data_IF_662248412795
#
_entry.id   IF_662248412795
#
_cell.length_a   1.000
_cell.length_b   1.000
_cell.length_c   1.000
_cell.angle_alpha   90.00
_cell.angle_beta   90.00
_cell.angle_gamma   90.00
#
_symmetry.space_group_name_H-M   'P 1'
#
loop_
_entity.id
_entity.type
_entity.pdbx_description
1 polymer ?
#
# COMPACT_ATOMS: atom_id res chain seq x y z
N UNK A 1 28.77 27.68 -4.22
CA UNK A 1 28.33 26.15 -5.42
C UNK A 1 28.16 25.18 -4.67
N UNK A 2 29.22 24.69 -3.79
CA UNK A 2 29.58 23.14 -3.08
C UNK A 2 28.58 22.91 -1.74
N UNK A 3 28.24 24.12 -1.05
CA UNK A 3 27.30 24.09 0.13
C UNK A 3 25.76 23.20 -0.31
N UNK A 4 25.37 24.16 -1.49
CA UNK A 4 24.29 23.53 -1.99
C UNK A 4 24.33 22.30 -2.75
N UNK A 5 25.36 21.93 -3.44
CA UNK A 5 25.29 20.69 -3.59
C UNK A 5 25.63 19.54 -2.56
N UNK A 6 26.12 19.87 -1.42
CA UNK A 6 26.31 18.78 -0.22
C UNK A 6 24.81 18.94 0.19
N UNK A 7 24.23 19.57 0.29
CA UNK A 7 22.35 19.60 0.98
C UNK A 7 21.66 19.10 -0.27
N UNK A 8 22.26 18.84 -1.35
CA UNK A 8 21.05 17.88 -2.76
C UNK A 8 21.47 16.23 -2.05
N UNK A 9 22.55 16.46 -2.33
CA UNK A 9 23.14 14.77 -1.89
C UNK A 9 22.39 14.41 -0.34
N UNK A 10 22.14 15.33 0.93
CA UNK A 10 21.76 14.96 2.11
C UNK A 10 20.44 14.00 2.26
N UNK A 11 19.74 15.62 1.29
CA UNK A 11 18.63 15.51 1.16
C UNK A 11 18.04 14.43 0.35
N UNK A 12 18.69 14.28 -0.82
CA UNK A 12 18.43 12.62 -1.90
C UNK A 12 18.63 11.40 -0.99
N UNK A 13 19.84 10.76 -0.11
CA UNK A 13 20.45 10.42 1.01
C UNK A 13 18.80 9.93 1.85
N UNK A 14 18.64 11.47 3.15
CA UNK A 14 17.50 11.16 3.52
C UNK A 14 16.11 10.89 3.10
N UNK A 15 15.59 11.43 2.02
CA UNK A 15 14.54 10.65 1.12
C UNK A 15 14.74 9.19 0.68
N UNK A 16 15.60 8.54 0.39
CA UNK A 16 15.90 7.11 0.05
C UNK A 16 15.79 6.60 1.41
N UNK A 17 16.39 6.88 2.56
CA UNK A 17 16.00 6.12 3.78
C UNK A 17 14.96 6.36 4.18
N UNK A 18 14.07 7.07 4.23
CA UNK A 18 12.58 7.36 4.51
C UNK A 18 12.16 6.62 3.99
N UNK A 19 11.70 6.34 2.67
CA UNK A 19 11.27 5.50 1.12
C UNK A 19 11.75 4.00 2.01
N UNK A 20 13.15 3.52 2.27
CA UNK A 20 13.30 2.53 2.56
C UNK A 20 12.96 2.09 3.58
N UNK A 21 12.46 2.66 4.55
CA UNK A 21 11.88 2.75 5.97
C UNK A 21 10.69 2.01 5.91
N UNK A 22 9.90 3.22 4.85
CA UNK A 22 8.97 2.94 4.58
C UNK A 22 8.21 1.59 3.73
N UNK A 23 9.26 1.14 2.89
CA UNK A 23 9.59 0.00 2.45
C UNK A 23 9.69 -1.39 3.51
N UNK A 24 9.75 -1.03 4.97
CA UNK A 24 10.18 -2.22 5.45
C UNK A 24 9.23 -3.25 5.50
N UNK A 25 7.75 -3.13 5.87
CA UNK A 25 6.77 -4.07 5.68
C UNK A 25 6.82 -4.83 3.99
N UNK A 26 6.45 -4.79 3.40
CA UNK A 26 7.05 -5.37 2.13
C UNK A 26 8.49 -5.72 1.46
N UNK A 27 9.63 -5.13 2.29
CA UNK A 27 10.66 -5.80 2.23
C UNK A 27 10.78 -6.73 2.90
N UNK A 28 10.28 -7.05 4.39
CA UNK A 28 9.97 -8.35 4.90
C UNK A 28 9.49 -9.34 4.31
N UNK A 29 7.92 -8.78 3.61
CA UNK A 29 7.53 -9.94 3.07
C UNK A 29 8.18 -10.32 1.59
N UNK A 30 8.95 -9.57 0.73
CA UNK A 30 9.97 -10.44 -0.16
C UNK A 30 10.92 -11.05 0.16
N UNK A 31 11.25 -10.73 1.75
CA UNK A 31 12.77 -11.39 1.95
C UNK A 31 12.26 -12.66 2.94
N UNK A 32 10.94 -12.50 3.35
CA UNK A 32 10.36 -13.96 3.34
C UNK A 32 10.16 -14.94 2.43
N UNK A 33 9.75 -14.49 1.57
CA UNK A 33 9.58 -15.41 0.04
C UNK A 33 10.86 -15.50 -0.22
N UNK A 34 11.91 -14.84 -0.29
CA UNK A 34 13.07 -15.22 -1.01
C UNK A 34 13.54 -16.44 0.43
N UNK A 35 13.87 -16.24 1.46
CA UNK A 35 14.13 -17.28 2.41
C UNK A 35 13.01 -18.70 2.16
N UNK A 36 12.03 -18.33 2.17
CA UNK A 36 11.18 -19.47 2.17
C UNK A 36 11.61 -20.43 1.14
N UNK A 37 11.66 -19.74 -0.55
CA UNK A 37 11.74 -20.50 -1.44
C UNK A 37 13.44 -21.20 -1.17
N UNK A 38 14.81 -20.40 -0.98
CA UNK A 38 15.85 -20.62 -0.82
C UNK A 38 15.88 -22.06 -0.21
N UNK A 39 15.17 -22.15 1.22
CA UNK A 39 15.39 -22.87 1.97
C UNK A 39 14.67 -24.09 2.19
N UNK A 40 13.57 -24.01 1.00
CA UNK A 40 12.34 -24.66 0.64
C UNK A 40 11.40 -25.07 1.31
N UNK A 41 11.31 -24.40 2.34
CA UNK A 41 10.08 -24.43 3.19
C UNK A 41 8.65 -25.48 2.69
N UNK A 42 8.43 -26.08 3.49
CA UNK A 42 7.43 -27.16 3.49
C UNK A 42 6.07 -26.25 3.57
N UNK A 43 4.72 -26.55 2.55
CA UNK A 43 3.40 -25.89 3.18
C UNK A 43 3.94 -23.95 2.84
N UNK A 44 4.50 -24.05 2.37
CA UNK A 44 4.94 -22.68 2.04
C UNK A 44 4.14 -21.32 2.51
N UNK A 45 3.48 -21.22 1.82
CA UNK A 45 2.13 -20.32 1.77
C UNK A 45 1.77 -20.41 2.94
N UNK A 46 0.97 -21.12 3.70
CA UNK A 46 1.07 -21.07 5.30
C UNK A 46 1.85 -20.55 6.21
N UNK A 47 3.38 -20.75 6.07
CA UNK A 47 4.92 -20.63 6.78
C UNK A 47 4.27 -18.93 6.29
N UNK A 48 4.28 -18.55 5.10
CA UNK A 48 4.39 -17.07 4.90
C UNK A 48 3.25 -16.26 5.21
N UNK A 49 2.31 -17.06 4.88
CA UNK A 49 1.12 -16.34 6.06
C UNK A 49 1.12 -16.02 7.86
N UNK A 50 1.87 -16.74 7.89
CA UNK A 50 2.35 -17.32 9.32
C UNK A 50 3.37 -16.02 10.19
N UNK A 51 4.18 -15.71 9.40
CA UNK A 51 5.16 -14.81 9.22
C UNK A 51 4.90 -13.77 9.22
N UNK A 52 3.95 -13.32 7.90
CA UNK A 52 3.20 -11.96 7.57
C UNK A 52 2.64 -11.73 8.98
N UNK A 53 1.86 -12.26 9.48
CA UNK A 53 0.94 -11.87 11.05
C UNK A 53 1.65 -11.53 12.02
N UNK A 54 2.78 -12.56 12.36
CA UNK A 54 3.53 -12.45 13.08
C UNK A 54 4.71 -11.00 12.66
N UNK A 55 5.15 -10.78 11.46
CA UNK A 55 5.61 -9.24 11.34
C UNK A 55 4.66 -8.28 11.32
N UNK A 56 3.30 -7.79 11.15
CA UNK A 56 2.42 -7.33 11.40
C UNK A 56 1.77 -7.20 12.95
N UNK A 57 1.76 -7.99 13.91
CA UNK A 57 1.82 -7.77 15.14
C UNK A 57 2.98 -7.23 15.59
N UNK A 58 4.27 -7.64 15.00
CA UNK A 58 5.67 -7.22 15.57
C UNK A 58 5.50 -5.19 15.17
N UNK A 59 5.02 -5.04 14.37
CA UNK A 59 4.73 -3.35 13.62
C UNK A 59 3.97 -2.79 14.60
N UNK A 60 2.70 -3.59 15.05
CA UNK A 60 1.88 -2.62 16.15
C UNK A 60 2.40 -2.41 17.16
N UNK A 61 3.07 -4.07 17.99
CA UNK A 61 3.80 -3.82 19.48
C UNK A 61 4.47 -3.03 19.47
N UNK A 62 5.82 -2.80 18.56
CA UNK A 62 6.48 -1.27 19.04
C UNK A 62 5.89 -0.18 17.77
N UNK A 63 4.97 0.03 17.72
CA UNK A 63 4.21 1.41 17.24
C UNK A 63 4.37 1.98 16.23
N UNK A 64 4.91 0.77 15.47
CA UNK A 64 5.72 0.77 14.18
C UNK A 64 3.79 1.37 13.52
N UNK A 65 3.37 0.77 13.53
CA UNK A 65 1.45 0.67 13.37
C UNK A 65 0.87 1.01 14.03
N UNK A 66 -0.44 1.52 14.30
CA UNK A 66 -1.63 1.79 14.79
C UNK A 66 -2.44 1.13 14.33
N UNK A 67 -3.74 0.69 15.23
CA UNK A 67 -4.91 0.13 15.00
C UNK A 67 -5.70 0.62 14.29
N UNK A 68 -5.47 1.93 13.80
CA UNK A 68 -6.65 2.14 12.42
C UNK A 68 -5.57 2.27 11.28
N UNK A 69 -4.52 2.05 11.00
CA UNK A 69 -3.59 1.86 10.04
C UNK A 69 -3.66 0.13 9.92
N UNK A 70 -3.75 -0.79 10.73
CA UNK A 70 -3.71 -2.28 10.52
C UNK A 70 -5.73 -2.70 10.24
N UNK A 71 -6.14 -1.69 10.48
CA UNK A 71 -7.90 -1.60 9.79
C UNK A 71 -7.86 -1.11 8.27
N UNK A 72 -7.23 -0.48 8.02
CA UNK A 72 -6.55 -0.19 6.54
C UNK A 72 -6.17 -1.72 5.88
N UNK A 73 -4.80 -1.79 6.38
CA UNK A 73 -4.18 -3.12 6.03
C UNK A 73 -5.22 -4.20 5.80
N UNK A 74 -5.52 -4.90 6.69
CA UNK A 74 -6.73 -5.37 6.67
C UNK A 74 -7.62 -5.70 5.26
N UNK A 75 -8.35 -3.97 5.23
CA UNK A 75 -8.91 -3.99 4.05
C UNK A 75 -8.55 -3.94 2.68
N UNK A 76 -7.28 -3.95 2.52
CA UNK A 76 -6.31 -4.28 1.40
C UNK A 76 -5.69 -5.87 1.29
N UNK A 77 -5.76 -6.03 2.30
CA UNK A 77 -5.58 -8.06 2.40
C UNK A 77 -6.79 -8.42 1.76
N UNK A 78 -8.46 -7.85 1.91
CA UNK A 78 -9.39 -8.60 2.20
C UNK A 78 -9.92 -8.05 0.30
N UNK A 79 -9.22 -7.02 -0.01
CA UNK A 79 -9.67 -6.34 -1.42
C UNK A 79 -8.81 -7.50 -2.51
N UNK A 80 -7.71 -7.46 -1.89
CA UNK A 80 -6.55 -8.27 -2.32
C UNK A 80 -6.71 -9.83 -2.78
N UNK A 81 -7.22 -10.06 -1.49
CA UNK A 81 -7.85 -11.55 -1.63
C UNK A 81 -8.53 -11.94 -2.37
N UNK A 82 -9.94 -11.07 -2.76
CA UNK A 82 -10.70 -11.62 -3.40
C UNK A 82 -10.42 -10.92 -5.03
N UNK A 83 -9.26 -10.11 -4.94
CA UNK A 83 -8.99 -9.89 -6.79
C UNK A 83 -8.31 -11.46 -7.20
N UNK A 84 -7.81 -12.30 -5.93
CA UNK A 84 -6.73 -13.31 -6.35
C UNK A 84 -7.37 -14.03 -6.60
N UNK A 85 -8.72 -14.79 -6.39
CA UNK A 85 -9.13 -15.25 -5.92
C UNK A 85 -9.94 -15.04 -7.35
N UNK A 86 -10.79 -14.34 -7.68
CA UNK A 86 -10.83 -14.14 -9.29
C UNK A 86 -10.41 -14.81 -10.53
N UNK A 87 -8.53 -13.98 -10.52
CA UNK A 87 -7.62 -14.06 -11.40
C UNK A 87 -6.87 -15.38 -11.30
N UNK A 88 -7.17 -16.24 -9.89
CA UNK A 88 -7.20 -17.50 -10.03
C UNK A 88 -7.74 -18.44 -10.61
N UNK A 89 -9.17 -18.13 -10.34
CA UNK A 89 -10.44 -18.74 -11.06
C UNK A 89 -10.78 -18.78 -12.62
N UNK A 90 -10.06 -17.56 -13.16
CA UNK A 90 -10.24 -17.78 -14.11
C UNK A 90 -8.57 -18.08 -15.50
N UNK A 91 -7.80 -18.80 -15.08
CA UNK A 91 -6.73 -19.14 -14.78
C UNK A 91 -5.43 -18.39 -15.38
N UNK A 92 -5.41 -17.13 -14.98
CA UNK A 92 -4.67 -15.96 -15.28
C UNK A 92 -3.20 -16.44 -14.85
N UNK A 93 -3.11 -16.87 -13.42
CA UNK A 93 -2.32 -17.28 -12.58
C UNK A 93 -2.35 -18.60 -11.81
N UNK A 94 -1.64 -19.24 -10.91
CA UNK A 94 -1.59 -20.02 -10.08
C UNK A 94 -0.66 -20.00 -9.36
N UNK A 95 -1.26 -20.45 -7.75
CA UNK A 95 -0.11 -20.48 -7.08
C UNK A 95 0.29 -22.26 -6.61
N UNK A 96 1.75 -22.91 -7.15
CA UNK A 96 2.12 -23.63 -7.48
C UNK A 96 2.18 -24.94 -5.90
N UNK A 97 2.77 -23.96 -4.59
CA UNK A 97 3.09 -24.70 -3.56
C UNK A 97 1.56 -24.91 -2.88
N UNK A 98 1.84 -26.58 -2.01
CA UNK A 98 0.78 -26.94 -1.16
C UNK A 98 0.66 -25.61 -0.27
N UNK A 99 -0.36 -26.11 0.31
CA UNK A 99 -1.26 -24.82 1.78
C UNK A 99 -2.00 -25.53 2.48
N UNK A 100 -2.86 -25.07 3.24
CA UNK A 100 -4.04 -25.27 3.58
C UNK A 100 -4.56 -24.39 3.85
N UNK A 101 -4.42 -22.95 4.35
CA UNK A 101 -4.90 -21.95 4.21
C UNK A 101 -4.95 -21.12 3.00
N UNK A 102 -5.85 -21.33 2.14
CA UNK A 102 -6.47 -21.21 1.25
C UNK A 102 -7.61 -21.24 1.18
N UNK A 103 -8.07 -20.13 -0.08
CA UNK A 103 -9.65 -20.56 0.02
C UNK A 103 -10.12 -20.23 -1.42
N UNK A 104 -10.58 -21.08 -2.14
CA UNK A 104 -10.51 -21.05 -4.00
C UNK A 104 -9.48 -20.73 -4.35
N UNK A 105 -8.38 -21.77 -4.19
CA UNK A 105 -7.06 -22.12 -4.42
C UNK A 105 -6.29 -20.91 -4.29
N UNK A 106 -6.41 -20.17 -3.77
CA UNK A 106 -5.63 -18.81 -3.01
C UNK A 106 -4.92 -18.90 -1.69
N UNK A 107 -3.76 -18.90 -1.69
CA UNK A 107 -3.35 -19.20 -0.22
C UNK A 107 -3.73 -17.36 0.57
N UNK A 108 -4.13 -17.35 1.81
CA UNK A 108 -3.98 -16.39 2.55
C UNK A 108 -3.09 -15.05 2.91
N UNK A 109 -1.60 -15.89 2.15
CA UNK A 109 -0.23 -15.21 2.83
C UNK A 109 -0.70 -13.88 1.14
N UNK A 110 -1.41 -14.14 0.21
CA UNK A 110 -1.36 -13.61 -0.85
C UNK A 110 -2.24 -12.14 -0.32
N UNK A 111 -3.29 -11.81 -0.20
CA UNK A 111 -3.18 -10.55 0.43
C UNK A 111 -2.23 -9.64 1.20
N UNK A 112 -1.60 -10.33 1.67
CA UNK A 112 -0.19 -9.53 2.32
C UNK A 112 0.41 -8.92 1.45
N UNK A 113 0.99 -9.17 0.35
CA UNK A 113 1.33 -8.60 -1.00
C UNK A 113 0.44 -7.22 -1.04
N UNK A 114 -0.43 -7.23 -1.20
CA UNK A 114 -1.64 -5.95 -1.31
C UNK A 114 -1.30 -5.34 -0.24
N UNK A 115 -1.91 -5.80 0.94
CA UNK A 115 -1.70 -5.33 2.38
C UNK A 115 -0.11 -4.58 2.58
N UNK A 116 0.80 -5.11 2.42
CA UNK A 116 2.18 -4.54 1.66
C UNK A 116 2.03 -2.61 1.35
N UNK A 117 1.54 -2.66 0.65
CA UNK A 117 1.30 -1.02 -0.95
C UNK A 117 0.35 -0.32 0.45
N UNK A 118 -0.39 -1.22 1.32
CA UNK A 118 -0.99 0.06 2.35
C UNK A 118 -0.21 0.39 3.60
N UNK A 119 0.36 -0.72 4.19
CA UNK A 119 1.78 -0.16 4.60
C UNK A 119 2.71 0.71 4.04
N UNK A 120 3.04 0.23 2.92
CA UNK A 120 4.01 1.43 2.70
C UNK A 120 3.18 2.98 2.32
N UNK A 121 2.05 2.64 1.96
CA UNK A 121 1.26 4.31 1.17
C UNK A 121 1.49 5.30 3.40
N UNK A 122 1.06 4.11 4.46
CA UNK A 122 0.63 4.87 5.24
C UNK A 122 2.22 5.51 6.52
N UNK A 123 3.13 4.28 5.92
CA UNK A 123 4.14 4.57 6.67
C UNK A 123 5.11 5.93 5.53
N UNK A 124 5.15 6.17 4.92
CA UNK A 124 5.49 7.00 3.36
C UNK A 124 4.76 8.60 3.88
N UNK A 125 3.14 8.63 4.29
CA UNK A 125 2.32 9.44 5.08
C UNK A 125 2.75 9.97 6.06
N UNK A 126 3.65 9.02 7.28
CA UNK A 126 4.21 9.89 8.21
C UNK A 126 5.34 9.91 8.36
N UNK A 127 6.47 9.06 7.38
CA UNK A 127 8.00 9.12 7.52
C UNK A 127 8.03 10.55 6.77
N UNK A 128 7.32 10.72 5.50
CA UNK A 128 7.54 11.56 4.59
C UNK A 128 6.62 13.26 4.75
N UNK A 129 5.39 13.15 5.74
CA UNK A 129 4.74 14.23 6.52
C UNK A 129 4.21 14.63 5.02
N UNK A 130 3.51 13.82 4.81
CA UNK A 130 2.86 13.73 3.12
C UNK A 130 1.61 14.61 3.72
N UNK A 131 1.50 15.71 2.34
CA UNK A 131 0.55 16.46 2.37
C UNK A 131 0.04 16.56 0.79
N UNK A 132 -1.08 16.73 0.74
CA UNK A 132 -1.82 16.69 -0.64
C UNK A 132 -3.00 18.11 -0.78
N UNK A 133 -2.88 18.85 -1.56
CA UNK A 133 -3.08 20.14 -2.34
C UNK A 133 -4.13 19.69 -3.63
N UNK A 134 -5.10 20.38 -3.94
CA UNK A 134 -6.35 20.34 -4.82
C UNK A 134 -6.93 18.62 -5.33
N UNK A 135 -6.82 17.88 -4.03
CA UNK A 135 -7.49 17.02 -4.49
C UNK A 135 -8.40 16.79 -5.28
N UNK A 136 -9.21 16.07 -6.13
CA UNK A 136 -10.26 15.96 -6.65
C UNK A 136 -11.37 15.78 -5.24
N UNK A 137 -12.49 16.46 -5.88
CA UNK A 137 -13.64 16.09 -4.42
C UNK A 137 -13.80 14.63 -4.39
N UNK A 138 -14.19 14.19 -3.29
CA UNK A 138 -14.01 13.01 -2.84
C UNK A 138 -14.99 11.91 -3.61
N UNK A 139 -15.83 12.01 -3.74
CA UNK A 139 -16.74 11.26 -4.64
C UNK A 139 -16.37 11.03 -6.00
N UNK A 140 -15.80 12.42 -6.78
CA UNK A 140 -14.88 12.03 -7.54
C UNK A 140 -13.65 10.86 -7.79
N UNK A 141 -12.83 11.00 -6.99
CA UNK A 141 -11.74 9.71 -6.30
C UNK A 141 -12.69 8.23 -5.74
N UNK A 142 -13.36 8.98 -5.36
CA UNK A 142 -14.19 7.52 -4.58
C UNK A 142 -14.08 6.60 -6.36
N UNK A 143 -15.34 7.39 -7.19
CA UNK A 143 -16.14 7.03 -8.30
C UNK A 143 -14.75 5.98 -8.95
N UNK A 144 -13.74 6.89 -9.53
CA UNK A 144 -12.51 6.35 -9.87
C UNK A 144 -11.73 5.56 -9.29
N UNK A 145 -11.50 5.03 -8.08
CA UNK A 145 -11.30 3.99 -7.67
C UNK A 145 -12.23 2.75 -7.68
N UNK A 146 -13.42 3.04 -7.37
CA UNK A 146 -14.60 1.82 -7.40
C UNK A 146 -14.04 1.11 -9.49
N UNK A 147 -14.07 2.10 -10.17
CA UNK A 147 -14.45 1.81 -12.01
C UNK A 147 -12.41 1.17 -12.11
N UNK A 148 -11.82 1.89 -11.35
CA UNK A 148 -10.25 1.09 -11.43
C UNK A 148 -10.48 -0.60 -11.19
N UNK A 149 -11.16 -0.63 -9.62
CA UNK A 149 -11.18 -1.92 -8.76
C UNK A 149 -12.04 -3.20 -10.21
N UNK A 150 -13.23 -2.07 -10.45
CA UNK A 150 -14.23 -3.22 -11.43
C UNK A 150 -13.94 -3.52 -12.44
N UNK A 151 -12.59 -2.63 -13.13
CA UNK A 151 -12.00 -3.25 -13.71
C UNK A 151 -11.19 -4.42 -13.98
N UNK A 152 -10.40 -4.26 -13.06
CA UNK A 152 -9.36 -6.07 -12.87
C UNK A 152 -10.02 -7.02 -12.40
N UNK A 153 -11.60 -6.86 -12.57
CA UNK A 153 -12.31 -8.11 -12.66
C UNK A 153 -12.79 -8.37 -13.87
N UNK A 154 -13.65 -6.82 -14.62
CA UNK A 154 -14.10 -6.84 -15.85
C UNK A 154 -13.37 -6.83 -17.29
N UNK A 155 -11.82 -6.71 -17.15
CA UNK A 155 -11.38 -6.67 -18.17
C UNK A 155 -10.79 -7.97 -19.34
N UNK A 156 -10.96 -8.93 -18.85
CA UNK A 156 -11.29 -9.82 -19.52
C UNK A 156 -12.84 -10.31 -20.06
N UNK A 157 -13.69 -9.76 -19.82
CA UNK A 157 -14.83 -10.15 -20.73
C UNK A 157 -15.33 -9.28 -21.11
N UNK A 158 -14.74 -7.56 -21.00
CA UNK A 158 -15.54 -6.50 -21.61
C UNK A 158 -14.08 -5.61 -22.25
N UNK A 159 -14.20 -4.89 -22.69
CA UNK A 159 -12.90 -3.84 -23.38
C UNK A 159 -12.43 -3.06 -22.41
N UNK A 160 -10.96 -3.60 -22.13
CA UNK A 160 -10.05 -2.97 -21.44
C UNK A 160 -9.92 -1.71 -21.52
N UNK A 161 -10.91 -0.76 -20.53
CA UNK A 161 -10.88 0.45 -20.21
C UNK A 161 -9.69 1.43 -19.44
N UNK A 162 -8.46 0.20 -19.43
CA UNK A 162 -7.38 1.10 -18.72
C UNK A 162 -6.84 1.98 -19.00
N UNK A 163 -6.58 1.80 -20.34
CA UNK A 163 -6.12 3.32 -21.21
C UNK A 163 -7.03 4.59 -21.32
N UNK A 164 -8.04 4.43 -21.57
CA UNK A 164 -9.47 5.52 -21.18
C UNK A 164 -9.15 6.28 -19.76
N UNK A 165 -9.29 5.23 -18.64
CA UNK A 165 -8.85 5.30 -17.24
C UNK A 165 -7.45 6.66 -17.78
N UNK A 166 -6.82 5.90 -17.60
CA UNK A 166 -5.42 6.52 -18.53
C UNK A 166 -5.37 7.67 -18.64
N UNK A 167 -6.11 7.96 -19.82
CA UNK A 167 -5.88 9.16 -20.67
C UNK A 167 -6.87 9.88 -19.71
N UNK A 168 -7.61 9.65 -18.86
CA UNK A 168 -8.78 10.71 -18.00
C UNK A 168 -7.93 11.30 -16.67
N UNK A 169 -6.86 10.63 -16.34
CA UNK A 169 -5.99 10.90 -15.09
C UNK A 169 -5.26 12.34 -14.88
N UNK A 170 -4.63 12.87 -16.22
CA UNK A 170 -4.26 14.42 -16.40
C UNK A 170 -5.61 14.96 -16.55
N UNK A 171 -6.71 14.94 -16.55
CA UNK A 171 -8.28 15.71 -16.50
C UNK A 171 -8.48 15.80 -15.00
N UNK A 172 -8.83 14.81 -14.11
CA UNK A 172 -8.72 14.58 -12.68
C UNK A 172 -7.80 15.51 -11.88
N UNK A 173 -6.57 14.26 -12.30
CA UNK A 173 -5.43 15.05 -10.99
C UNK A 173 -4.46 16.54 -11.41
N UNK A 174 -5.06 17.15 -12.54
CA UNK A 174 -4.51 17.70 -13.25
C UNK A 174 -3.37 19.03 -12.11
N UNK A 175 -4.65 19.24 -11.19
CA UNK A 175 -4.00 20.61 -10.12
C UNK A 175 -3.70 20.17 -8.69
N UNK A 176 -3.79 18.53 -8.52
CA UNK A 176 -3.65 17.66 -7.65
C UNK A 176 -1.54 17.33 -7.30
N UNK A 177 -1.30 18.54 -6.06
CA UNK A 177 -0.05 17.79 -5.91
C UNK A 177 0.20 17.36 -4.65
N UNK A 178 1.31 16.51 -4.70
CA UNK A 178 1.69 15.99 -3.01
C UNK A 178 3.33 16.62 -2.82
N UNK A 179 2.65 16.98 -1.28
CA UNK A 179 4.17 17.69 -0.53
C UNK A 179 4.43 16.42 0.50
N UNK A 180 6.03 17.07 0.68
CA UNK A 180 6.70 16.27 1.09
C UNK A 180 8.01 16.72 1.87
N UNK A 181 8.25 16.25 3.04
CA UNK A 181 9.59 16.83 3.74
C UNK A 181 10.76 15.82 3.50
N UNK A 182 11.75 16.54 3.51
CA UNK A 182 13.02 16.18 3.02
C UNK A 182 13.92 17.08 3.92
N UNK A 183 14.98 16.28 5.03
CA UNK A 183 16.15 17.19 5.26
C UNK A 183 15.17 18.33 5.55
N UNK A 184 14.07 18.75 6.27
CA UNK A 184 13.60 20.17 7.00
C UNK A 184 13.18 20.95 6.10
N UNK A 185 13.24 20.31 4.94
CA UNK A 185 12.73 21.11 3.63
C UNK A 185 11.19 20.59 2.96
N UNK A 186 10.32 21.04 2.93
CA UNK A 186 9.27 20.66 1.84
C UNK A 186 9.20 20.97 0.28
N UNK A 187 9.38 19.70 -0.45
CA UNK A 187 9.32 19.63 -1.60
C UNK A 187 7.99 19.25 -2.38
N UNK A 188 7.78 19.64 -3.23
CA UNK A 188 6.16 18.80 -4.12
C UNK A 188 6.72 18.13 -5.26
N UNK A 189 5.28 17.28 -5.63
CA UNK A 189 5.90 16.98 -7.19
C UNK A 189 3.74 16.78 -7.71
N UNK A 190 3.49 16.82 -9.10
CA UNK A 190 2.22 16.80 -9.45
C UNK A 190 1.87 14.72 -8.85
N UNK A 191 0.81 14.82 -8.55
CA UNK A 191 0.04 13.50 -8.01
C UNK A 191 0.60 12.44 -8.79
N UNK A 192 0.12 12.66 -10.30
CA UNK A 192 0.65 11.61 -11.50
C UNK A 192 1.83 11.35 -11.25
N UNK A 193 2.52 11.81 -11.04
CA UNK A 193 4.02 11.43 -11.27
C UNK A 193 4.70 10.59 -9.86
N UNK A 194 3.83 10.91 -8.64
CA UNK A 194 4.00 9.69 -7.84
C UNK A 194 3.07 8.22 -8.06
N UNK A 195 1.84 7.98 -9.01
CA UNK A 195 1.58 6.87 -9.27
C UNK A 195 2.51 5.85 -10.03
N UNK A 196 3.20 6.71 -10.96
CA UNK A 196 4.26 6.10 -11.79
C UNK A 196 5.08 5.97 -10.79
N UNK A 197 5.76 6.83 -10.15
CA UNK A 197 7.26 6.52 -9.59
C UNK A 197 6.93 5.06 -8.81
N UNK A 198 5.62 4.78 -7.58
CA UNK A 198 5.31 3.89 -7.12
C UNK A 198 5.17 2.76 -7.91
N UNK A 199 4.43 2.90 -9.21
CA UNK A 199 4.13 1.57 -9.90
C UNK A 199 5.31 1.00 -10.53
N UNK A 200 6.17 1.86 -10.72
CA UNK A 200 7.83 1.08 -11.23
C UNK A 200 8.49 0.22 -10.23
N UNK A 201 8.29 0.87 -8.81
CA UNK A 201 8.80 -0.02 -7.84
C UNK A 201 8.17 -1.14 -7.48
N UNK A 202 6.69 -1.04 -7.74
CA UNK A 202 5.80 -2.16 -7.86
C UNK A 202 5.95 -3.04 -8.51
N UNK A 203 5.97 -2.85 -10.07
CA UNK A 203 6.66 -3.95 -11.28
C UNK A 203 7.88 -4.57 -10.88
N UNK A 204 8.97 -3.84 -9.91
CA UNK A 204 10.18 -4.06 -9.81
C UNK A 204 10.09 -5.53 -8.68
N UNK A 205 9.29 -5.32 -7.62
CA UNK A 205 8.62 -5.99 -6.90
C UNK A 205 8.24 -7.15 -7.46
N UNK A 206 6.81 -7.12 -8.23
CA UNK A 206 6.70 -8.30 -8.70
C UNK A 206 6.93 -9.30 -9.82
N UNK A 207 8.55 -8.70 -10.09
CA UNK A 207 9.45 -9.55 -11.13
C UNK A 207 10.18 -10.15 -9.74
N UNK A 208 10.60 -9.57 -9.03
CA UNK A 208 11.16 -10.05 -7.70
C UNK A 208 9.88 -11.63 -6.72
N UNK A 209 8.79 -10.97 -6.92
CA UNK A 209 8.13 -12.20 -6.32
C UNK A 209 7.62 -13.36 -7.24
N UNK A 210 7.45 -13.18 -8.80
CA UNK A 210 7.37 -14.26 -9.31
C UNK A 210 8.88 -15.39 -9.94
N UNK A 211 10.16 -14.24 -9.46
CA UNK A 211 11.08 -15.25 -9.80
C UNK A 211 11.25 -16.06 -8.71
N UNK A 212 11.18 -15.88 -7.01
CA UNK A 212 11.34 -16.28 -6.10
C UNK A 212 9.38 -17.37 -5.70
N UNK A 213 8.69 -17.60 -6.54
CA UNK A 213 7.54 -18.26 -7.42
C UNK A 213 6.39 -18.33 -6.43
N UNK A 214 6.68 -16.85 -5.90
CA UNK A 214 5.57 -16.32 -5.39
C UNK A 214 4.04 -16.55 -5.93
N UNK A 215 3.58 -16.54 -6.69
CA UNK A 215 3.10 -17.23 -8.00
C UNK A 215 3.52 -17.06 -9.52
N UNK A 216 2.94 -18.13 -10.51
CA UNK A 216 3.36 -18.23 -11.53
C UNK A 216 2.49 -17.83 -12.39
N UNK A 217 2.70 -16.61 -13.23
CA UNK A 217 1.55 -16.44 -14.59
C UNK A 217 1.84 -17.39 -15.50
N UNK A 218 0.71 -17.85 -16.40
CA UNK A 218 0.58 -19.24 -17.59
C UNK A 218 1.59 -18.86 -18.58
N UNK A 219 2.34 -17.49 -18.83
CA UNK A 219 3.73 -17.56 -19.46
C UNK A 219 4.68 -18.13 -19.24
N UNK A 220 4.69 -17.99 -17.60
CA UNK A 220 6.41 -18.63 -17.00
C UNK A 220 6.47 -20.29 -16.68
N UNK A 221 5.45 -21.06 -17.20
CA UNK A 221 5.43 -22.47 -17.16
C UNK A 221 6.63 -22.98 -17.58
N UNK A 222 7.00 -22.31 -18.55
CA UNK A 222 8.31 -23.15 -18.95
C UNK A 222 9.69 -22.75 -18.39
N UNK A 223 9.43 -21.58 -17.46
CA UNK A 223 10.64 -20.72 -17.13
C UNK A 223 10.45 -19.53 -16.90
N UNK A 224 11.31 -19.07 -15.70
CA UNK A 224 11.28 -17.19 -15.32
C UNK A 224 11.21 -16.60 -16.24
N UNK A 225 11.09 -15.97 -17.05
CA UNK A 225 11.12 -14.22 -17.50
C UNK A 225 10.98 -13.24 -17.11
N UNK A 226 11.22 -12.26 -17.19
CA UNK A 226 11.16 -10.79 -17.11
C UNK A 226 9.57 -10.36 -16.96
N UNK A 227 8.56 -10.16 -16.46
CA UNK A 227 6.96 -9.54 -16.18
C UNK A 227 6.93 -8.53 -17.45
N UNK A 228 6.17 -8.73 -18.29
CA UNK A 228 5.82 -7.84 -19.44
C UNK A 228 5.61 -6.21 -18.94
N UNK A 229 6.35 -5.13 -19.19
CA UNK A 229 6.38 -3.94 -19.13
C UNK A 229 4.75 -3.65 -19.05
N UNK A 230 3.61 -4.10 -19.97
CA UNK A 230 2.85 -3.54 -20.02
C UNK A 230 1.95 -3.86 -18.88
N UNK A 231 2.00 -4.91 -17.95
CA UNK A 231 1.55 -4.67 -16.81
C UNK A 231 1.18 -3.11 -15.95
N UNK A 232 2.56 -2.99 -16.63
CA UNK A 232 3.08 -1.22 -15.65
C UNK A 232 1.57 -0.40 -15.24
N UNK A 233 0.67 -0.38 -16.66
CA UNK A 233 -0.65 0.70 -16.47
C UNK A 233 -1.81 -0.06 -15.20
N UNK A 234 -1.30 -1.65 -15.26
CA UNK A 234 -2.31 -1.99 -13.94
C UNK A 234 -1.63 -1.57 -12.98
N UNK A 235 -0.28 -1.47 -12.45
CA UNK A 235 0.17 -1.39 -10.85
C UNK A 235 0.02 0.47 -11.25
N UNK A 236 -0.12 1.48 -11.90
CA UNK A 236 -0.47 2.90 -11.89
C UNK A 236 -1.74 3.24 -11.39
N UNK A 237 -2.68 2.16 -11.35
CA UNK A 237 -3.98 1.96 -11.72
C UNK A 237 -4.65 1.77 -10.12
N UNK A 238 -3.70 0.48 -9.68
CA UNK A 238 -3.71 -0.37 -8.00
C UNK A 238 -3.51 0.60 -7.71
N UNK A 239 -2.16 2.12 -7.58
CA UNK A 239 -1.15 2.98 -6.46
C UNK A 239 -2.34 3.74 -6.83
N UNK A 240 -3.45 4.06 -7.46
CA UNK A 240 -4.55 5.20 -7.63
C UNK A 240 -5.78 4.58 -6.65
N UNK A 241 -6.16 3.07 -6.77
CA UNK A 241 -7.00 2.60 -6.17
C UNK A 241 -6.67 3.04 -4.39
N UNK A 242 -5.57 2.65 -3.94
CA UNK A 242 -4.58 2.29 -3.05
C UNK A 242 -4.43 3.54 -2.31
N UNK A 243 -3.93 4.91 -3.22
CA UNK A 243 -3.93 6.41 -2.57
C UNK A 243 -5.76 7.02 -2.23
N UNK A 244 -6.09 6.64 -3.51
CA UNK A 244 -7.54 6.98 -2.99
C UNK A 244 -8.15 6.59 -1.78
N UNK A 245 -7.86 5.24 -1.31
CA UNK A 245 -8.49 4.73 -0.26
C UNK A 245 -7.70 5.47 1.16
N UNK A 246 -6.41 5.49 0.69
CA UNK A 246 -5.38 5.72 2.02
C UNK A 246 -5.50 7.55 2.31
N UNK A 247 -6.06 8.02 1.50
CA UNK A 247 -6.10 9.34 1.49
C UNK A 247 -7.74 9.92 2.32
N UNK A 248 -8.39 9.11 1.77
CA UNK A 248 -10.19 9.28 2.07
C UNK A 248 -10.10 9.27 3.28
N UNK A 249 -9.53 7.96 3.99
CA UNK A 249 -9.53 7.38 5.09
C UNK A 249 -8.57 8.48 6.09
N UNK A 250 -7.34 9.12 5.74
CA UNK A 250 -6.56 10.24 6.00
C UNK A 250 -7.70 11.96 6.22
N UNK A 251 -8.34 11.86 5.48
CA UNK A 251 -9.56 12.87 5.32
C UNK A 251 -10.39 12.74 6.35
N UNK A 252 -10.73 11.72 6.76
CA UNK A 252 -11.98 11.70 7.17
C UNK A 252 -11.55 11.37 9.16
N UNK A 253 -10.33 10.76 9.09
CA UNK A 253 -10.12 11.01 10.26
C UNK A 253 -8.75 12.28 10.68
N UNK A 254 -8.79 13.58 9.81
CA UNK A 254 -8.88 14.59 10.29
C UNK A 254 -10.05 15.72 10.40
N UNK A 255 -11.17 15.62 9.62
CA UNK A 255 -12.83 15.44 9.87
C UNK A 255 -12.76 15.57 11.38
N UNK A 256 -13.18 14.04 11.72
CA UNK A 256 -13.40 13.17 12.99
C UNK A 256 -12.87 13.85 14.07
N UNK A 257 -11.19 14.12 14.50
CA UNK A 257 -10.61 14.77 15.23
C UNK A 257 -10.81 16.36 15.48
N UNK A 258 -11.20 16.97 14.39
CA UNK A 258 -11.50 18.64 14.24
C UNK A 258 -13.29 18.60 14.88
N UNK A 259 -13.90 17.74 14.83
CA UNK A 259 -15.29 17.94 14.84
C UNK A 259 -15.27 17.82 16.40
N UNK A 260 -14.30 16.77 16.99
CA UNK A 260 -13.96 16.52 18.39
C UNK A 260 -13.53 17.56 19.56
N UNK A 261 -12.33 18.28 18.65
CA UNK A 261 -12.05 19.54 18.95
C UNK A 261 -13.14 20.62 19.33
N UNK A 262 -13.89 20.76 18.52
CA UNK A 262 -14.92 22.34 17.60
C UNK A 262 -16.28 21.72 19.03
N UNK A 263 -16.35 20.25 19.34
CA UNK A 263 -17.53 20.05 20.32
C UNK A 263 -17.30 20.01 22.15
N UNK A 264 -15.55 19.47 22.19
CA UNK A 264 -15.24 19.92 23.50
C UNK A 264 -13.66 20.77 23.35
N UNK A 265 -13.83 22.01 23.47
CA UNK A 265 -12.32 23.26 22.74
C UNK A 265 -11.77 22.74 24.26
N UNK A 266 -10.55 22.29 24.71
CA UNK A 266 -9.90 22.07 25.52
C UNK A 266 -8.99 23.40 25.45
N UNK A 267 -8.87 23.73 26.86
CA UNK A 267 -8.50 25.48 27.10
C UNK A 267 -6.69 24.86 26.78
N UNK A 268 -6.17 24.08 27.65
CA UNK A 268 -4.83 23.69 27.51
C UNK A 268 -4.24 22.43 26.75
N UNK A 269 -3.08 22.54 26.26
CA UNK A 269 -2.60 21.22 26.00
C UNK A 269 -2.21 19.93 27.31
N UNK A 270 -2.76 20.47 28.34
CA UNK A 270 -2.31 19.49 29.60
C UNK A 270 -3.38 18.24 29.66
N UNK A 271 -4.78 19.17 29.41
CA UNK A 271 -6.37 18.27 29.26
C UNK A 271 -6.30 17.68 28.05
N UNK A 272 -6.11 17.93 27.19
CA UNK A 272 -5.32 17.37 25.78
C UNK A 272 -4.55 15.77 25.89
N UNK A 273 -3.53 15.81 26.54
CA UNK A 273 -2.99 14.40 27.35
C UNK A 273 -3.88 14.04 28.32
N UNK A 274 -4.47 14.38 28.84
CA UNK A 274 -5.41 14.03 30.09
C UNK A 274 -6.38 13.10 29.17
N UNK A 275 -6.95 13.92 28.31
CA UNK A 275 -8.41 13.13 27.36
C UNK A 275 -7.90 11.97 26.27
N UNK A 276 -6.44 12.12 25.64
CA UNK A 276 -5.54 10.94 25.40
C UNK A 276 -5.16 9.88 25.97
N UNK A 277 -4.71 10.29 26.95
CA UNK A 277 -4.60 9.37 28.19
C UNK A 277 -5.69 8.20 28.58
N UNK A 278 -6.59 8.89 28.87
CA UNK A 278 -7.55 8.54 29.35
C UNK A 278 -8.67 7.83 28.26
N UNK A 279 -8.54 8.40 27.33
CA UNK A 279 -9.09 7.60 26.08
C UNK A 279 -8.63 6.75 25.34
N UNK A 280 -7.30 6.78 25.70
CA UNK A 280 -6.61 5.31 25.51
C UNK A 280 -6.09 4.24 26.40
N UNK A 281 -6.34 4.82 27.81
CA UNK A 281 -6.61 3.66 29.02
C UNK A 281 -7.65 2.98 28.68
N UNK A 282 -8.94 3.57 28.16
CA UNK A 282 -10.62 2.83 28.17
C UNK A 282 -10.60 1.76 26.81
N UNK A 283 -9.52 2.04 26.24
CA UNK A 283 -9.78 1.32 24.96
C UNK A 283 -8.49 -0.03 24.98
N UNK A 284 -8.43 0.25 26.17
CA UNK A 284 -7.05 -1.17 26.56
C UNK A 284 -7.89 -2.09 27.70
N UNK A 285 -8.73 -1.14 28.17
CA UNK A 285 -10.05 -1.98 29.02
C UNK A 285 -10.60 -2.64 28.62
N UNK A 286 -11.13 -1.81 27.61
CA UNK A 286 -12.51 -2.88 26.38
C UNK A 286 -11.85 -3.78 25.49
N UNK A 287 -10.42 -4.28 25.40
CA UNK A 287 -9.92 -5.29 24.03
C UNK A 287 -9.19 -5.89 25.38
N UNK A 288 -9.31 -6.01 26.75
CA UNK A 288 -9.22 -6.94 27.82
C UNK A 288 -10.24 -8.05 27.91
#
# INVERSE_FOLDING_TARGET
MRRKLKTLTFSFIDFGLKEALACLFPALILGGLMVSNILQIPYRYDWLFAYALIIQICFYLFGLETINEIKVICLFHLLGLAMEIFKVSHGIWSYPDPSFLRIMGVPLYSGFMYAAVASYMMQSWKLLKLRVENWPKTWIAITLAAIIYMNFFTNMWFYDIRYWILLALPIIFLRSKIYFTVYNREYRMPVIASFGLIAIFIWIAENFGTFFNAWQYNTQASGWHMVNPSIYVSWILLVILSMVIVITFKLERKKSLKHLYTQNPIESTAELLDIIEEQTKKRKTESS
#
